data_IF_309340544607
#
_entry.id   IF_309340544607
#
_cell.length_a   1.000
_cell.length_b   1.000
_cell.length_c   1.000
_cell.angle_alpha   90.00
_cell.angle_beta   90.00
_cell.angle_gamma   90.00
#
_symmetry.space_group_name_H-M   'P 1'
#
loop_
_entity.id
_entity.type
_entity.pdbx_description
1 polymer ?
#
# COMPACT_ATOMS: atom_id res chain seq x y z
N UNK A 1 -5.33 0.49 5.91
CA UNK A 1 -3.77 0.70 5.51
C UNK A 1 -3.46 1.64 6.24
N UNK A 2 -2.14 0.87 7.12
CA UNK A 2 -1.13 2.31 7.50
C UNK A 2 -1.08 3.53 6.59
N UNK A 3 -0.70 4.91 7.28
CA UNK A 3 -0.33 5.94 6.34
C UNK A 3 0.55 5.91 5.26
N UNK A 4 0.55 6.22 4.27
CA UNK A 4 1.26 5.97 3.38
C UNK A 4 1.00 4.54 2.23
N UNK A 5 0.32 3.35 3.00
CA UNK A 5 0.07 2.27 2.25
C UNK A 5 -1.13 2.48 1.50
N UNK A 6 -1.51 2.11 0.13
CA UNK A 6 -2.42 1.89 -0.65
C UNK A 6 -3.53 0.20 -0.10
N UNK A 7 -4.40 0.68 -0.15
CA UNK A 7 -5.52 -0.57 -0.29
C UNK A 7 -6.20 -0.79 -1.54
N UNK A 8 -5.31 -1.99 -1.92
CA UNK A 8 -5.57 -2.86 -3.00
C UNK A 8 -7.03 -3.75 -2.87
N UNK A 9 -7.83 -3.81 -3.52
CA UNK A 9 -9.54 -4.93 -3.32
C UNK A 9 -10.71 -4.07 -2.42
N UNK A 10 -11.20 -4.87 -1.91
CA UNK A 10 -12.76 -4.53 -1.20
C UNK A 10 -12.27 -3.84 0.14
N UNK A 11 -12.79 -2.52 0.76
CA UNK A 11 -12.34 -1.98 2.19
C UNK A 11 -12.75 -2.74 3.12
N UNK A 12 -13.90 -3.54 2.51
CA UNK A 12 -15.13 -4.81 3.29
C UNK A 12 -15.15 -6.16 2.70
N UNK A 13 -15.44 -6.77 4.03
CA UNK A 13 -15.68 -8.34 3.59
C UNK A 13 -16.90 -8.70 3.63
N UNK A 14 -17.87 -9.02 3.45
CA UNK A 14 -19.22 -9.68 4.31
C UNK A 14 -18.85 -11.41 3.91
N UNK A 15 -18.80 -11.95 5.47
CA UNK A 15 -18.65 -13.19 5.44
C UNK A 15 -19.99 -14.32 5.13
N UNK A 16 -20.10 -14.68 3.78
CA UNK A 16 -21.05 -15.62 3.44
C UNK A 16 -21.62 -16.46 4.24
N UNK A 17 -22.28 -16.54 4.76
CA UNK A 17 -22.81 -17.39 6.07
C UNK A 17 -24.09 -18.45 4.89
N UNK A 18 -23.72 -19.69 4.51
CA UNK A 18 -24.46 -20.39 3.52
C UNK A 18 -23.65 -21.73 3.49
N UNK A 19 -23.96 -22.44 2.14
CA UNK A 19 -22.80 -23.81 1.86
C UNK A 19 -21.46 -23.38 1.59
N UNK A 20 -20.61 -22.27 1.70
CA UNK A 20 -19.52 -21.81 1.74
C UNK A 20 -19.06 -21.02 2.87
N UNK A 21 -18.43 -21.26 3.40
CA UNK A 21 -18.16 -19.98 4.72
C UNK A 21 -16.79 -19.56 3.38
N UNK A 22 -16.70 -18.98 3.08
CA UNK A 22 -16.15 -18.03 2.30
C UNK A 22 -16.25 -16.27 2.08
N UNK A 23 -15.49 -15.80 1.79
CA UNK A 23 -15.62 -14.16 1.69
C UNK A 23 -16.19 -13.86 0.61
N UNK A 24 -16.74 -12.64 0.09
CA UNK A 24 -17.71 -12.76 -1.00
C UNK A 24 -16.40 -11.94 -1.98
N UNK A 25 -15.83 -11.48 -1.25
CA UNK A 25 -14.09 -10.70 -2.41
C UNK A 25 -13.04 -11.71 -1.97
N UNK A 26 -11.51 -11.80 -2.01
CA UNK A 26 -10.82 -11.68 -1.89
C UNK A 26 -10.33 -10.82 -0.56
N UNK A 27 -9.26 -11.48 0.30
CA UNK A 27 -8.63 -10.98 0.76
C UNK A 27 -7.97 -9.57 0.37
N UNK A 28 -8.20 -8.05 1.11
CA UNK A 28 -7.46 -6.91 0.57
C UNK A 28 -5.96 -7.08 0.94
N UNK A 29 -5.17 -6.19 0.55
CA UNK A 29 -4.18 -6.19 0.46
C UNK A 29 -3.83 -4.50 0.41
N UNK A 30 -2.79 -4.02 1.75
CA UNK A 30 -2.13 -2.91 1.47
C UNK A 30 -0.94 -2.83 1.38
N UNK A 31 -0.58 -2.12 0.13
CA UNK A 31 0.69 -2.32 -0.57
C UNK A 31 1.35 -0.82 -0.73
N UNK A 32 2.75 -0.75 0.25
CA UNK A 32 3.51 1.07 -0.34
C UNK A 32 3.77 1.06 -1.60
N UNK A 33 3.68 2.56 -1.75
CA UNK A 33 3.93 2.59 -3.10
C UNK A 33 5.43 2.92 -3.44
N UNK A 34 5.67 1.83 -4.82
CA UNK A 34 7.10 2.05 -5.32
C UNK A 34 7.31 3.28 -6.11
N UNK A 35 7.92 4.34 -5.37
CA UNK A 35 8.40 5.58 -6.23
C UNK A 35 7.04 6.61 -6.05
N UNK A 36 7.55 7.57 -6.37
CA UNK A 36 6.75 8.97 -7.00
C UNK A 36 7.19 10.28 -6.64
N UNK A 37 6.27 11.18 -6.82
CA UNK A 37 6.96 12.68 -6.04
C UNK A 37 6.17 12.71 -4.68
N UNK A 38 7.22 12.90 -4.22
CA UNK A 38 6.99 13.42 -2.47
C UNK A 38 6.56 14.66 -2.25
N UNK A 39 5.61 15.52 -1.97
CA UNK A 39 5.94 16.57 -1.80
C UNK A 39 5.55 17.66 -0.57
N UNK A 40 5.34 16.39 0.80
CA UNK A 40 4.66 16.76 1.63
C UNK A 40 6.47 16.99 2.85
N UNK A 41 6.09 18.09 3.74
CA UNK A 41 7.56 18.01 4.59
C UNK A 41 7.89 16.89 5.49
N UNK A 42 7.12 16.08 5.62
CA UNK A 42 7.24 14.69 6.48
C UNK A 42 6.16 13.35 6.07
N UNK A 43 6.90 12.41 6.18
CA UNK A 43 6.31 11.18 5.41
C UNK A 43 7.27 10.01 6.14
N UNK A 44 6.67 8.65 5.48
CA UNK A 44 7.21 7.59 5.65
C UNK A 44 7.59 6.63 4.24
N UNK A 45 8.70 6.19 3.67
CA UNK A 45 8.71 5.64 2.71
C UNK A 45 8.61 3.79 3.48
N UNK A 46 7.96 3.42 2.91
CA UNK A 46 7.74 1.69 3.34
C UNK A 46 7.96 0.69 1.81
N UNK A 47 8.92 -0.10 2.04
CA UNK A 47 9.25 -1.26 1.42
C UNK A 47 8.03 -2.05 0.54
N UNK A 48 7.71 -1.62 -0.94
CA UNK A 48 6.61 -2.69 -1.03
C UNK A 48 6.76 -3.97 -0.83
N UNK A 49 5.45 -4.57 -0.02
CA UNK A 49 5.42 -6.15 -0.03
C UNK A 49 5.54 -6.52 1.39
N UNK A 50 5.93 -5.57 2.86
CA UNK A 50 5.91 -5.86 4.04
C UNK A 50 4.57 -6.24 4.40
N UNK A 51 4.52 -7.47 5.18
CA UNK A 51 5.43 -8.58 5.54
C UNK A 51 5.65 -9.23 5.03
N UNK A 52 5.75 -9.50 3.71
CA UNK A 52 5.97 -10.53 2.70
C UNK A 52 7.30 -10.17 2.13
N UNK A 53 8.15 -10.53 1.24
CA UNK A 53 9.39 -10.66 0.62
C UNK A 53 9.27 -9.45 -0.20
N UNK A 54 9.81 -8.21 -0.27
CA UNK A 54 10.33 -7.40 -1.35
C UNK A 54 10.34 -8.11 -2.85
N UNK A 55 9.94 -7.70 -4.00
CA UNK A 55 10.16 -8.72 -5.03
C UNK A 55 11.45 -8.33 -5.90
N UNK A 56 12.00 -9.51 -6.08
CA UNK A 56 13.56 -9.11 -6.37
C UNK A 56 13.41 -8.42 -7.71
N UNK A 57 14.37 -7.17 -7.92
CA UNK A 57 14.38 -6.63 -9.40
C UNK A 57 13.54 -5.33 -9.33
N UNK A 58 12.97 -5.07 -8.12
CA UNK A 58 12.03 -3.88 -8.05
C UNK A 58 12.95 -3.02 -7.67
N UNK A 59 13.22 -1.90 -8.52
CA UNK A 59 13.97 -0.17 -7.96
C UNK A 59 12.93 0.43 -7.95
N UNK A 60 12.46 1.07 -6.64
CA UNK A 60 11.57 2.16 -6.39
C UNK A 60 12.70 3.70 -5.90
N UNK A 61 12.09 4.49 -7.14
CA UNK A 61 12.75 5.70 -6.58
C UNK A 61 11.49 6.73 -6.53
N UNK A 62 11.88 7.74 -5.40
CA UNK A 62 11.30 8.95 -5.34
C UNK A 62 11.72 10.05 -5.36
N UNK A 63 11.17 11.27 -5.76
CA UNK A 63 11.59 12.39 -5.67
C UNK A 63 10.74 12.96 -4.97
N UNK A 64 11.95 13.52 -3.70
CA UNK A 64 11.52 14.63 -2.76
C UNK A 64 11.34 16.00 -3.34
N UNK A 65 10.24 16.62 -3.52
CA UNK A 65 9.96 17.94 -3.63
C UNK A 65 10.21 19.06 -2.27
N UNK A 66 10.88 19.95 -2.49
CA UNK A 66 10.37 20.79 -0.67
C UNK A 66 10.16 22.25 -1.99
N UNK A 67 9.41 23.07 -0.96
CA UNK A 67 9.10 24.09 -1.20
C UNK A 67 9.94 25.06 -1.60
N UNK A 68 10.48 26.17 -2.68
CA UNK A 68 12.20 27.16 -1.93
C UNK A 68 11.64 27.96 -1.15
N UNK A 69 12.48 28.30 -0.73
CA UNK A 69 12.29 28.90 0.85
C UNK A 69 12.50 28.58 1.87
N UNK A 70 12.85 27.51 2.46
CA UNK A 70 13.82 27.19 3.95
C UNK A 70 14.69 27.66 4.41
#
# INVERSE_FOLDING_TARGET
>A
CLPGYTLLGEPSLTCLHGVSRNWNHPIPRCEALCGGNITSMNGTIYSPGHPAEYPHFQDCMWTVRVPPGH
#
